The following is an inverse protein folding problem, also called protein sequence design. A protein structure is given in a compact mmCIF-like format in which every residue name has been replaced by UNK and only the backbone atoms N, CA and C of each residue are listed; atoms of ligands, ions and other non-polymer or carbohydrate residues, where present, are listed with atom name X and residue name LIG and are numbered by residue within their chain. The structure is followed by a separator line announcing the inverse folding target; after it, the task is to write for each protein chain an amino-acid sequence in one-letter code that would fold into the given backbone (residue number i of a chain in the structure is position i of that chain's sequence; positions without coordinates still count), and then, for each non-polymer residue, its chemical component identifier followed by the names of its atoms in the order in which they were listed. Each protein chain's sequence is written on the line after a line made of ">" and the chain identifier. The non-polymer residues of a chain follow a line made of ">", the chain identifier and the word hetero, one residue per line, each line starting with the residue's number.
data_IF_294445724737
#
_entry.id   IF_294445724737
#
_cell.length_a   1.000
_cell.length_b   1.000
_cell.length_c   1.000
_cell.angle_alpha   90.00
_cell.angle_beta   90.00
_cell.angle_gamma   90.00
#
_symmetry.space_group_name_H-M   'P 1'
#
loop_
_entity.id
_entity.type
_entity.pdbx_description
1 polymer ?
#
# COMPACT_ATOMS: atom_id res chain seq x y z
N UNK A 1 -16.15 -18.67 45.43
CA UNK A 1 -16.13 -17.02 44.99
C UNK A 1 -15.04 -17.16 43.80
N UNK A 2 -16.63 -16.74 42.70
CA UNK A 2 -15.79 -16.13 41.38
C UNK A 2 -14.82 -15.16 41.07
N UNK A 3 -13.76 -15.47 40.90
CA UNK A 3 -12.83 -14.51 40.33
C UNK A 3 -13.20 -14.13 38.69
N UNK A 4 -13.39 -12.83 38.49
CA UNK A 4 -13.97 -12.65 37.04
C UNK A 4 -12.66 -13.18 36.52
N UNK A 5 -12.71 -13.91 35.38
CA UNK A 5 -11.25 -13.94 34.28
C UNK A 5 -11.13 -12.46 33.76
N UNK A 6 -10.06 -11.74 33.94
CA UNK A 6 -9.72 -10.44 33.19
C UNK A 6 -9.79 -10.65 32.03
N UNK A 7 -10.33 -11.76 30.85
CA UNK A 7 -10.95 -11.96 29.86
C UNK A 7 -10.45 -10.58 28.81
N UNK A 8 -8.74 -10.78 28.13
CA UNK A 8 -8.34 -10.31 27.42
C UNK A 8 -9.87 -8.89 26.42
N UNK A 9 -9.70 -7.99 26.49
CA UNK A 9 -10.06 -6.99 26.03
C UNK A 9 -10.32 -7.45 24.22
N UNK A 10 -11.02 -7.94 23.72
CA UNK A 10 -10.64 -8.82 22.83
C UNK A 10 -11.58 -7.49 22.04
N UNK A 11 -10.50 -7.16 20.86
CA UNK A 11 -10.70 -6.14 19.88
C UNK A 11 -11.92 -6.82 19.10
N UNK A 12 -12.94 -6.43 19.05
CA UNK A 12 -13.97 -6.88 18.52
C UNK A 12 -14.46 -5.73 17.48
N UNK A 13 -15.35 -6.58 16.84
CA UNK A 13 -15.95 -5.12 15.44
C UNK A 13 -16.59 -4.12 16.48
N UNK A 14 -17.61 -4.54 17.37
CA UNK A 14 -18.72 -3.53 18.33
C UNK A 14 -17.48 -2.13 18.42
N UNK A 15 -16.55 -2.82 19.90
CA UNK A 15 -15.12 -2.15 20.23
C UNK A 15 -15.36 -0.71 19.00
N UNK A 16 -14.41 -1.38 17.58
CA UNK A 16 -14.15 -0.78 16.46
C UNK A 16 -14.86 0.25 16.36
N UNK A 17 -15.97 -0.03 15.95
CA UNK A 17 -17.23 0.57 15.43
C UNK A 17 -17.85 1.70 16.64
N UNK A 18 -17.62 1.75 17.61
CA UNK A 18 -17.87 2.77 18.82
C UNK A 18 -16.58 3.40 19.06
N UNK A 19 -14.94 3.50 18.63
CA UNK A 19 -14.57 4.43 18.75
C UNK A 19 -14.38 4.98 16.99
N UNK A 20 -15.17 4.60 16.08
CA UNK A 20 -15.11 4.88 14.91
C UNK A 20 -16.45 6.03 14.33
N UNK A 21 -17.27 5.70 15.12
CA UNK A 21 -18.54 6.42 15.12
C UNK A 21 -18.84 7.93 16.57
N UNK A 22 -17.12 7.62 17.13
CA UNK A 22 -16.71 8.76 18.05
C UNK A 22 -18.33 9.08 18.94
N UNK A 23 -17.45 8.57 20.28
CA UNK A 23 -18.70 8.83 21.76
C UNK A 23 -18.94 10.50 21.73
N UNK A 24 -17.58 10.95 21.86
CA UNK A 24 -17.08 12.15 21.42
C UNK A 24 -16.85 12.74 20.33
N UNK A 25 -17.40 13.74 20.27
CA UNK A 25 -16.98 14.49 18.45
C UNK A 25 -15.63 15.14 18.64
N UNK A 26 -14.96 14.95 17.28
CA UNK A 26 -13.59 14.76 17.05
C UNK A 26 -13.47 15.54 15.78
N UNK A 27 -13.66 16.59 16.14
CA UNK A 27 -13.64 18.04 14.68
C UNK A 27 -12.36 18.01 14.46
N UNK A 28 -11.91 17.81 12.87
CA UNK A 28 -11.01 17.56 11.92
C UNK A 28 -10.09 16.70 12.08
N UNK A 29 -10.46 15.46 12.56
CA UNK A 29 -10.07 13.94 12.36
C UNK A 29 -9.75 13.55 11.26
N UNK A 30 -8.68 12.89 10.62
CA UNK A 30 -9.24 11.51 9.33
C UNK A 30 -8.63 10.45 10.28
N UNK A 31 -9.22 9.35 9.83
CA UNK A 31 -9.29 8.33 10.34
C UNK A 31 -8.59 7.45 9.24
N UNK A 32 -7.45 7.01 8.94
CA UNK A 32 -6.49 6.16 8.19
C UNK A 32 -6.67 4.42 8.44
N UNK A 33 -7.34 3.46 7.47
CA UNK A 33 -7.30 2.18 7.58
C UNK A 33 -6.82 1.37 6.42
N UNK A 34 -6.02 0.59 6.24
CA UNK A 34 -5.11 -0.30 5.77
C UNK A 34 -5.32 -2.11 5.68
N UNK A 35 -5.97 -2.49 4.61
CA UNK A 35 -6.74 -4.07 4.54
C UNK A 35 -5.83 -4.85 3.15
N UNK A 36 -4.82 -5.53 3.24
CA UNK A 36 -4.60 -6.32 1.68
C UNK A 36 -5.74 -7.22 1.23
N UNK A 37 -7.19 -7.48 2.44
CA UNK A 37 -8.03 -8.57 2.55
C UNK A 37 -9.70 -7.57 2.09
N UNK A 38 -9.94 -6.31 1.74
CA UNK A 38 -11.00 -5.81 1.50
C UNK A 38 -12.09 -6.83 1.54
N UNK A 39 -12.36 -7.16 0.75
CA UNK A 39 -13.58 -8.46 0.92
C UNK A 39 -13.87 -8.99 2.23
N UNK A 40 -12.95 -8.72 3.11
CA UNK A 40 -13.11 -9.77 4.34
C UNK A 40 -13.71 -8.75 5.33
N UNK A 41 -13.62 -7.70 4.86
CA UNK A 41 -14.26 -6.14 5.62
C UNK A 41 -15.34 -6.20 6.03
N UNK A 42 -16.38 -6.29 7.47
CA UNK A 42 -17.44 -6.43 7.60
C UNK A 42 -18.30 -5.06 7.43
N UNK A 43 -19.35 -5.53 6.36
CA UNK A 43 -19.91 -4.14 5.69
C UNK A 43 -20.75 -3.08 6.45
N UNK A 44 -20.98 -3.18 7.79
CA UNK A 44 -20.84 -2.24 8.28
C UNK A 44 -19.76 -1.45 8.64
N UNK A 45 -18.81 -1.46 8.63
CA UNK A 45 -17.24 -0.56 8.34
C UNK A 45 -17.37 0.41 6.73
N UNK A 46 -18.11 -0.24 6.29
CA UNK A 46 -18.17 0.44 4.80
C UNK A 46 -19.32 1.34 4.27
N UNK A 47 -20.26 1.12 5.30
CA UNK A 47 -21.21 2.45 5.43
C UNK A 47 -21.19 3.73 5.01
N UNK A 48 -22.14 4.17 4.41
CA UNK A 48 -21.69 5.91 4.57
C UNK A 48 -21.48 6.56 5.94
N UNK A 49 -20.74 7.39 6.46
CA UNK A 49 -20.45 8.25 7.52
C UNK A 49 -19.33 7.57 8.44
N UNK A 50 -19.38 5.87 7.90
CA UNK A 50 -17.70 6.05 8.73
C UNK A 50 -16.35 5.48 7.36
N UNK A 51 -16.18 4.87 6.14
CA UNK A 51 -15.20 4.44 5.42
C UNK A 51 -15.68 5.58 4.40
N UNK A 52 -15.66 6.89 3.73
CA UNK A 52 -16.10 7.84 2.59
C UNK A 52 -14.86 7.44 1.44
N UNK A 53 -13.23 7.33 2.15
CA UNK A 53 -12.60 7.24 0.41
C UNK A 53 -12.23 5.89 0.28
N UNK A 54 -12.45 5.48 -0.34
CA UNK A 54 -11.15 3.99 -0.49
C UNK A 54 -10.56 4.41 -1.89
N UNK A 55 -9.05 3.83 -1.69
CA UNK A 55 -7.70 4.16 -2.33
C UNK A 55 -7.12 2.33 -2.44
N UNK A 56 -6.62 2.44 -3.55
CA UNK A 56 -6.85 0.70 -3.68
C UNK A 56 -5.24 1.21 -4.59
N UNK A 57 -4.38 0.49 -4.04
CA UNK A 57 -2.72 0.61 -3.93
C UNK A 57 -2.26 -0.78 -4.87
N UNK A 58 -1.92 -0.77 -5.70
CA UNK A 58 -1.95 -2.05 -6.60
C UNK A 58 -0.44 -1.79 -6.99
N UNK A 59 0.06 -2.91 -7.64
CA UNK A 59 1.27 -3.44 -8.84
C UNK A 59 1.43 -1.58 -9.41
N UNK A 60 2.75 -1.21 -9.50
CA UNK A 60 3.27 -0.35 -10.29
C UNK A 60 3.93 -0.07 -11.55
N UNK A 61 2.92 1.13 -12.05
CA UNK A 61 3.06 0.87 -13.54
C UNK A 61 4.24 1.63 -14.19
N UNK A 62 4.41 1.95 -15.26
CA UNK A 62 5.30 1.99 -15.92
C UNK A 62 5.90 3.96 -15.81
N UNK A 63 5.47 4.32 -15.81
CA UNK A 63 5.32 6.39 -14.82
C UNK A 63 5.35 5.90 -13.64
N UNK A 64 5.53 5.32 -12.66
CA UNK A 64 5.42 5.33 -11.43
C UNK A 64 7.21 4.49 -11.32
N UNK A 65 7.13 3.28 -12.08
CA UNK A 65 8.33 2.75 -12.14
C UNK A 65 9.50 3.55 -12.30
N UNK A 66 9.28 4.52 -13.40
CA UNK A 66 10.14 5.31 -14.03
C UNK A 66 10.69 6.06 -12.83
N UNK A 67 9.59 7.10 -11.98
CA UNK A 67 9.83 7.84 -11.30
C UNK A 67 10.75 7.22 -10.06
N UNK A 68 10.03 6.01 -9.91
CA UNK A 68 11.21 5.28 -8.43
C UNK A 68 12.44 5.35 -8.77
N UNK A 69 12.63 4.88 -10.18
CA UNK A 69 14.07 4.43 -10.57
C UNK A 69 14.99 5.72 -10.68
N UNK A 70 14.57 6.94 -11.42
CA UNK A 70 14.91 8.40 -11.73
C UNK A 70 14.98 8.94 -9.59
N UNK A 71 14.80 8.29 -8.80
CA UNK A 71 14.62 9.09 -7.89
C UNK A 71 15.98 8.16 -6.72
N UNK A 72 15.67 6.98 -6.66
CA UNK A 72 16.52 6.25 -5.81
C UNK A 72 17.94 6.08 -7.07
N UNK A 73 17.70 5.85 -7.90
CA UNK A 73 19.23 6.27 -8.56
C UNK A 73 20.25 7.89 -9.05
N UNK A 74 18.81 8.29 -8.77
CA UNK A 74 19.43 9.91 -8.79
C UNK A 74 20.35 10.31 -10.25
N UNK A 75 19.01 9.55 -11.29
CA UNK A 75 19.14 9.90 -12.59
C UNK A 75 18.54 10.71 -13.53
N UNK A 76 18.47 10.38 -14.45
CA UNK A 76 17.17 10.54 -16.02
C UNK A 76 17.60 9.12 -16.44
N UNK A 77 16.46 9.19 -16.96
CA UNK A 77 16.27 7.46 -17.73
C UNK A 77 16.17 8.45 -19.19
N UNK A 78 17.21 7.44 -20.07
CA UNK A 78 17.06 7.72 -21.47
C UNK A 78 15.77 7.04 -22.15
N UNK A 79 14.92 7.55 -23.54
CA UNK A 79 13.86 7.44 -23.84
C UNK A 79 13.93 5.78 -24.27
N UNK A 80 14.93 5.23 -24.02
CA UNK A 80 15.19 3.64 -24.08
C UNK A 80 14.57 3.06 -23.37
N UNK A 81 15.62 3.52 -21.69
CA UNK A 81 14.84 2.64 -20.75
C UNK A 81 13.67 2.71 -20.04
N UNK A 82 13.18 4.13 -20.30
CA UNK A 82 11.43 4.33 -20.16
C UNK A 82 10.94 3.62 -21.02
N UNK A 83 11.13 3.27 -22.04
CA UNK A 83 10.64 2.47 -22.62
C UNK A 83 10.42 0.87 -22.53
N UNK A 84 11.72 0.44 -22.00
CA UNK A 84 11.84 -0.96 -21.53
C UNK A 84 11.34 -0.81 -20.31
N UNK A 85 11.44 -0.01 -18.89
CA UNK A 85 10.79 0.17 -17.80
C UNK A 85 9.79 -0.18 -17.94
N UNK A 86 8.31 0.17 -18.75
CA UNK A 86 7.47 0.11 -18.85
C UNK A 86 6.62 -1.04 -19.64
N UNK A 87 7.60 -1.66 -20.36
CA UNK A 87 7.50 -3.26 -20.64
C UNK A 87 7.17 -3.86 -19.63
N UNK A 88 8.67 -3.69 -18.73
CA UNK A 88 8.90 -4.64 -17.13
C UNK A 88 7.24 -4.24 -16.73
N UNK A 89 7.08 -3.44 -16.63
CA UNK A 89 5.86 -3.00 -15.31
C UNK A 89 4.39 -3.58 -15.88
N UNK A 90 4.67 -3.79 -17.12
CA UNK A 90 3.32 -4.12 -18.09
C UNK A 90 3.02 -5.66 -17.98
N UNK A 91 4.37 -6.52 -17.59
CA UNK A 91 4.28 -8.00 -17.77
C UNK A 91 4.58 -8.26 -16.49
N UNK A 92 4.82 -7.38 -15.45
CA UNK A 92 5.54 -8.08 -14.03
C UNK A 92 4.37 -7.40 -13.35
N UNK A 93 4.20 -8.48 -12.09
CA UNK A 93 3.80 -7.42 -11.09
C UNK A 93 4.71 -7.18 -10.04
N UNK A 94 4.79 -5.77 -10.29
CA UNK A 94 5.62 -5.02 -9.34
C UNK A 94 5.21 -4.60 -8.40
N UNK A 95 5.83 -4.74 -6.88
CA UNK A 95 5.16 -3.71 -6.03
C UNK A 95 6.67 -2.76 -5.88
N UNK A 96 6.46 -1.40 -5.35
CA UNK A 96 7.08 -0.61 -4.92
C UNK A 96 8.79 -1.18 -4.45
N UNK A 97 8.03 -2.01 -3.41
CA UNK A 97 9.15 -2.55 -1.88
C UNK A 97 10.57 -3.21 -2.79
N UNK A 98 10.00 -4.23 -3.94
CA UNK A 98 10.73 -5.46 -4.77
C UNK A 98 11.24 -4.01 -6.09
N UNK A 99 10.99 -2.73 -6.30
CA UNK A 99 11.47 -1.87 -7.01
C UNK A 99 12.78 -1.21 -5.72
N UNK A 100 12.73 -0.89 -4.75
CA UNK A 100 13.50 -0.28 -3.94
C UNK A 100 14.36 -0.84 -3.75
N UNK A 101 14.26 -2.75 -3.35
CA UNK A 101 15.34 -3.45 -2.84
C UNK A 101 16.35 -3.64 -4.39
N UNK A 102 15.74 -3.52 -5.47
CA UNK A 102 16.18 -3.39 -6.69
C UNK A 102 17.21 -2.53 -6.83
N UNK A 103 16.88 -1.07 -6.55
CA UNK A 103 17.41 -0.35 -6.74
C UNK A 103 18.55 0.02 -5.95
N UNK A 104 18.51 -1.09 -4.77
CA UNK A 104 19.79 -0.54 -3.66
C UNK A 104 21.03 -2.08 -4.11
N UNK A 105 20.47 -2.68 -5.07
CA UNK A 105 21.63 -3.88 -5.08
C UNK A 105 21.93 -3.95 -6.38
N UNK A 106 21.88 -2.59 -7.61
CA UNK A 106 22.68 -2.19 -8.59
C UNK A 106 22.73 -0.59 -8.68
N UNK A 107 23.73 0.16 -9.76
CA UNK A 107 24.34 0.89 -9.60
C UNK A 107 23.75 1.89 -10.77
N UNK A 108 22.71 1.44 -12.02
CA UNK A 108 22.20 1.69 -13.23
C UNK A 108 21.02 1.28 -13.62
N UNK A 109 20.43 2.65 -14.28
CA UNK A 109 18.78 1.68 -14.72
C UNK A 109 18.98 0.65 -15.45
N UNK A 110 19.61 0.82 -16.22
CA UNK A 110 19.95 -0.82 -17.32
C UNK A 110 19.86 -1.64 -16.26
N UNK A 111 20.77 -2.22 -15.42
CA UNK A 111 20.61 -3.30 -14.71
C UNK A 111 19.40 -3.49 -13.77
N UNK A 112 19.11 -2.65 -13.31
CA UNK A 112 17.62 -2.39 -12.50
C UNK A 112 16.16 -3.27 -13.35
N UNK A 113 16.22 -2.66 -14.59
CA UNK A 113 15.26 -3.10 -15.71
C UNK A 113 15.60 -4.40 -16.31
N UNK A 114 16.90 -4.91 -16.31
CA UNK A 114 17.28 -6.37 -16.82
C UNK A 114 16.99 -6.91 -15.13
N UNK A 115 17.23 -6.54 -13.59
CA UNK A 115 17.06 -7.45 -12.23
C UNK A 115 15.46 -7.50 -12.50
N UNK A 116 14.51 -6.62 -13.04
CA UNK A 116 12.86 -6.53 -12.37
C UNK A 116 12.24 -7.42 -13.57
N UNK A 117 13.07 -7.61 -14.56
CA UNK A 117 12.13 -8.24 -15.72
C UNK A 117 12.35 -10.12 -15.62
N UNK A 118 13.45 -10.66 -14.72
CA UNK A 118 13.64 -12.28 -14.15
C UNK A 118 13.06 -12.51 -12.55
N UNK A 119 11.75 -11.39 -12.43
CA UNK A 119 11.26 -11.09 -10.92
C UNK A 119 9.51 -12.15 -11.11
#
# INVERSE_FOLDING_TARGET
>A
GGFADPLADKLNLAGLLNVMDGVIDSPGRIVVLTTNHPEKLDPALIRPGRINKRLHLGYIKGPELCRMVEHYLECKLSDDERTRAHEVALRHHLTPAQVEQGCAEVETPAQLITLLSHL
#
